data_IF_699098886749
#
_entry.id   IF_699098886749
#
_cell.length_a   1.000
_cell.length_b   1.000
_cell.length_c   1.000
_cell.angle_alpha   90.00
_cell.angle_beta   90.00
_cell.angle_gamma   90.00
#
_symmetry.space_group_name_H-M   'P 1'
#
loop_
_entity.id
_entity.type
_entity.pdbx_description
1 polymer ?
#
# COMPACT_ATOMS: atom_id res chain seq x y z
N UNK A 1 20.02 16.66 -24.31
CA UNK A 1 18.43 17.80 -24.08
C UNK A 1 17.54 18.23 -23.52
N UNK A 2 17.57 19.53 -23.32
CA UNK A 2 16.35 20.44 -22.37
C UNK A 2 15.59 19.86 -22.59
N UNK A 3 14.42 20.35 -21.69
CA UNK A 3 12.60 20.12 -21.96
C UNK A 3 12.29 20.66 -22.80
N UNK A 4 12.76 22.31 -23.16
CA UNK A 4 12.59 23.27 -24.09
C UNK A 4 12.86 22.67 -25.43
N UNK A 5 14.11 22.32 -25.55
CA UNK A 5 14.59 21.93 -27.13
C UNK A 5 13.74 20.28 -27.38
N UNK A 6 13.53 19.52 -26.69
CA UNK A 6 12.60 18.55 -26.86
C UNK A 6 10.98 18.91 -27.21
N UNK A 7 10.31 19.87 -26.67
CA UNK A 7 9.35 20.37 -27.13
C UNK A 7 9.56 20.89 -28.02
N UNK A 8 9.92 21.98 -28.75
CA UNK A 8 10.74 22.16 -29.82
C UNK A 8 10.98 21.45 -30.84
N UNK A 9 11.70 20.44 -30.76
CA UNK A 9 11.59 18.55 -31.95
C UNK A 9 10.42 18.35 -31.67
N UNK A 10 9.39 18.51 -31.15
CA UNK A 10 7.90 17.87 -31.30
C UNK A 10 7.32 18.41 -31.76
N UNK A 11 7.30 19.98 -31.42
CA UNK A 11 6.51 20.76 -32.43
C UNK A 11 6.80 21.10 -34.19
N UNK A 12 8.42 21.26 -34.28
CA UNK A 12 8.68 21.10 -35.78
C UNK A 12 8.56 20.12 -36.53
N UNK A 13 8.52 18.78 -35.46
CA UNK A 13 7.98 17.50 -36.48
C UNK A 13 6.84 17.50 -36.75
N UNK A 14 6.10 17.77 -36.13
CA UNK A 14 4.32 17.58 -36.08
C UNK A 14 3.50 17.99 -38.02
N UNK A 15 4.32 18.84 -38.26
CA UNK A 15 3.99 19.31 -39.70
C UNK A 15 4.69 18.26 -40.88
N UNK A 16 5.96 17.82 -40.44
CA UNK A 16 6.46 16.75 -41.34
C UNK A 16 5.91 15.28 -41.78
N UNK A 17 6.19 15.49 -42.88
CA UNK A 17 5.90 13.38 -43.68
C UNK A 17 6.80 12.88 -43.23
N UNK A 18 6.52 11.52 -43.20
CA UNK A 18 7.28 10.38 -42.68
C UNK A 18 8.88 10.42 -43.44
N UNK A 19 9.21 10.98 -44.53
CA UNK A 19 10.17 10.95 -45.55
C UNK A 19 11.09 12.49 -44.57
N UNK A 20 10.59 13.13 -44.82
CA UNK A 20 11.17 14.59 -44.13
C UNK A 20 11.12 14.62 -42.09
N UNK A 21 10.55 13.82 -41.54
CA UNK A 21 10.75 12.89 -40.40
C UNK A 21 11.88 12.28 -40.39
N UNK A 22 12.15 11.31 -41.41
CA UNK A 22 13.45 10.60 -41.66
C UNK A 22 14.49 11.33 -41.37
N UNK A 23 14.72 12.38 -42.75
CA UNK A 23 15.20 13.44 -42.97
C UNK A 23 16.22 14.17 -41.62
N UNK A 24 14.78 14.67 -40.99
CA UNK A 24 15.15 15.66 -39.75
C UNK A 24 15.66 14.53 -38.37
N UNK A 25 15.55 13.64 -37.98
CA UNK A 25 16.13 13.13 -37.38
C UNK A 25 17.37 12.47 -37.68
N UNK A 26 17.61 12.01 -38.86
CA UNK A 26 19.28 11.91 -39.10
C UNK A 26 19.92 13.20 -39.35
N UNK A 27 19.51 14.36 -39.75
CA UNK A 27 20.16 15.72 -39.57
C UNK A 27 20.79 16.35 -37.73
N UNK A 28 19.75 15.56 -37.31
CA UNK A 28 19.65 16.18 -35.43
C UNK A 28 20.12 14.70 -34.62
N UNK A 29 20.62 13.51 -35.30
CA UNK A 29 20.60 12.50 -34.85
C UNK A 29 20.08 11.87 -33.57
N UNK A 30 18.46 11.67 -34.12
CA UNK A 30 17.41 11.33 -33.11
C UNK A 30 17.10 10.81 -34.11
N UNK A 31 16.15 9.87 -33.29
CA UNK A 31 15.28 8.42 -33.94
C UNK A 31 13.80 9.23 -33.93
N UNK A 32 13.30 8.31 -34.90
CA UNK A 32 11.67 8.49 -34.32
C UNK A 32 10.80 8.40 -33.47
N UNK A 33 11.11 7.11 -33.37
CA UNK A 33 10.55 6.54 -31.77
C UNK A 33 10.68 7.11 -30.82
N UNK A 34 11.99 7.96 -30.51
CA UNK A 34 12.41 8.87 -29.49
C UNK A 34 11.50 10.16 -29.20
N UNK A 35 10.77 11.01 -30.55
CA UNK A 35 9.99 11.88 -30.58
C UNK A 35 8.75 11.03 -30.57
N UNK A 36 8.07 10.33 -30.77
CA UNK A 36 7.23 9.30 -30.52
C UNK A 36 6.62 9.55 -28.81
N UNK A 37 7.97 8.67 -28.39
CA UNK A 37 7.72 8.64 -27.14
C UNK A 37 8.08 10.51 -25.93
N UNK A 38 8.32 11.05 -26.47
CA UNK A 38 8.04 12.51 -26.11
C UNK A 38 6.39 12.99 -26.57
N UNK A 39 6.19 12.70 -27.46
CA UNK A 39 4.86 13.17 -27.70
C UNK A 39 4.27 12.65 -26.58
N UNK A 40 3.87 11.29 -26.47
CA UNK A 40 3.06 10.27 -25.61
C UNK A 40 3.51 10.66 -24.36
N UNK A 41 4.68 11.00 -23.67
CA UNK A 41 4.93 11.60 -22.26
C UNK A 41 4.05 12.95 -22.29
N UNK A 42 4.28 14.19 -23.05
CA UNK A 42 3.61 15.05 -23.27
C UNK A 42 1.92 14.80 -22.79
N UNK A 43 0.98 14.04 -23.65
CA UNK A 43 0.05 13.78 -23.80
C UNK A 43 -0.40 13.36 -22.15
N UNK A 44 0.32 12.46 -21.87
CA UNK A 44 -0.05 11.84 -20.74
C UNK A 44 0.38 12.54 -19.06
N UNK A 45 1.07 13.77 -19.94
CA UNK A 45 1.24 14.92 -18.78
C UNK A 45 0.05 15.77 -18.89
N UNK A 46 -0.66 15.93 -19.68
CA UNK A 46 -1.59 17.14 -20.08
C UNK A 46 -3.41 16.20 -19.21
N UNK A 47 -3.08 14.92 -19.56
CA UNK A 47 -4.01 13.75 -19.34
C UNK A 47 -4.01 13.67 -17.63
N UNK A 48 -2.83 13.70 -16.86
CA UNK A 48 -2.61 13.27 -15.45
C UNK A 48 -3.59 14.26 -14.67
N UNK A 49 -4.72 13.70 -13.50
CA UNK A 49 -5.16 14.80 -12.68
C UNK A 49 -3.99 15.64 -12.18
N UNK A 50 -4.15 17.22 -11.67
CA UNK A 50 -3.94 18.53 -11.18
C UNK A 50 -3.09 17.44 -9.95
N UNK A 51 -1.62 17.83 -9.90
CA UNK A 51 -1.24 17.11 -8.67
C UNK A 51 -1.33 17.79 -7.51
N UNK A 52 -2.47 18.55 -7.34
CA UNK A 52 -3.34 18.92 -5.99
C UNK A 52 -4.07 17.87 -5.59
N UNK A 53 -4.83 17.02 -6.64
CA UNK A 53 -6.06 16.22 -6.23
C UNK A 53 -5.09 15.11 -6.16
N UNK A 54 -4.11 14.58 -6.69
CA UNK A 54 -3.39 13.34 -6.88
C UNK A 54 -2.59 13.50 -4.82
N UNK A 55 -2.49 14.58 -4.56
CA UNK A 55 -1.69 15.43 -3.01
C UNK A 55 -2.96 14.70 -2.41
N UNK A 56 -4.01 15.37 -2.47
CA UNK A 56 -5.19 15.17 -1.49
C UNK A 56 -5.93 13.60 -1.07
N UNK A 57 -5.81 13.11 -2.50
CA UNK A 57 -6.01 11.48 -2.49
C UNK A 57 -5.38 10.94 -1.91
N UNK A 58 -3.63 11.11 -1.67
CA UNK A 58 -2.40 10.61 -0.87
C UNK A 58 -2.77 10.57 0.65
N UNK A 59 -3.34 12.33 0.66
CA UNK A 59 -3.37 12.99 2.29
C UNK A 59 -4.72 11.73 3.25
N UNK A 60 -5.93 11.93 2.07
CA UNK A 60 -6.73 11.47 2.97
C UNK A 60 -7.22 9.95 2.66
N UNK A 61 -6.17 8.93 1.46
CA UNK A 61 -5.55 7.38 2.08
C UNK A 61 -4.82 7.30 3.41
N UNK A 62 -3.50 8.27 3.65
CA UNK A 62 -2.73 8.27 5.09
C UNK A 62 -3.50 8.20 6.35
N UNK A 63 -4.72 9.31 6.38
CA UNK A 63 -5.39 9.57 7.60
C UNK A 63 -6.42 8.16 7.65
N UNK A 64 -6.73 7.68 6.58
CA UNK A 64 -7.78 6.38 6.53
C UNK A 64 -6.71 5.11 7.24
N UNK A 65 -5.85 5.08 6.57
CA UNK A 65 -4.56 4.07 7.03
C UNK A 65 -4.22 4.17 8.61
N UNK A 66 -4.13 5.50 9.20
CA UNK A 66 -3.64 5.36 10.27
C UNK A 66 -5.25 4.99 11.28
N UNK A 67 -5.96 5.44 10.61
CA UNK A 67 -7.15 5.35 11.64
C UNK A 67 -7.42 3.70 11.98
N UNK A 68 -7.49 3.34 10.63
CA UNK A 68 -7.54 1.74 10.53
C UNK A 68 -7.10 0.94 11.44
N UNK A 69 -5.75 1.26 11.40
CA UNK A 69 -4.10 0.57 12.22
C UNK A 69 -4.77 0.96 13.73
N UNK A 70 -5.06 2.01 14.03
CA UNK A 70 -5.41 2.25 15.54
C UNK A 70 -7.04 1.46 15.87
N UNK A 71 -7.75 1.40 14.58
CA UNK A 71 -8.85 0.07 15.52
C UNK A 71 -8.19 -0.94 15.36
N UNK A 72 -7.73 -1.26 14.64
CA UNK A 72 -6.81 -2.61 14.38
C UNK A 72 -6.54 -3.07 16.33
N UNK A 73 -5.68 -2.00 16.16
CA UNK A 73 -4.45 -2.09 17.56
C UNK A 73 -5.68 -2.23 18.78
N UNK A 74 -6.59 -1.53 18.69
CA UNK A 74 -7.43 -1.48 19.66
C UNK A 74 -8.42 -2.92 20.09
N UNK A 75 -8.43 -3.59 19.20
CA UNK A 75 -9.43 -5.02 18.95
C UNK A 75 -8.32 -5.67 19.30
N UNK A 76 -7.02 -5.81 18.93
CA UNK A 76 -6.10 -6.76 19.41
C UNK A 76 -5.73 -6.83 20.50
N UNK A 77 -5.64 -5.61 20.97
CA UNK A 77 -5.80 -5.49 22.75
C UNK A 77 -6.78 -5.35 23.29
N UNK A 78 -8.07 -5.69 23.14
CA UNK A 78 -8.97 -6.67 23.80
C UNK A 78 -9.18 -7.61 23.71
N UNK A 79 -8.44 -7.88 22.19
CA UNK A 79 -8.41 -9.56 22.27
C UNK A 79 -8.04 -10.69 22.69
N UNK A 80 -6.54 -9.59 22.97
CA UNK A 80 -5.62 -10.03 23.88
C UNK A 80 -6.01 -10.40 25.57
N UNK A 81 -6.46 -9.34 26.00
CA UNK A 81 -7.43 -9.87 27.40
C UNK A 81 -8.23 -10.38 27.52
N UNK A 82 -8.97 -10.86 26.52
CA UNK A 82 -10.27 -12.01 26.70
C UNK A 82 -9.23 -12.95 26.69
N UNK A 83 -8.57 -13.44 25.63
CA UNK A 83 -8.03 -14.54 25.96
C UNK A 83 -7.70 -15.06 27.01
N UNK A 84 -6.15 -13.73 27.76
CA UNK A 84 -5.62 -14.03 28.71
C UNK A 84 -6.66 -14.34 30.15
N UNK A 85 -8.04 -13.95 30.04
CA UNK A 85 -9.07 -14.07 30.60
C UNK A 85 -9.66 -15.07 30.75
N UNK A 86 -9.71 -15.83 29.79
CA UNK A 86 -10.07 -16.95 29.36
C UNK A 86 -9.24 -18.04 29.85
N UNK A 87 -7.81 -17.95 29.65
CA UNK A 87 -7.02 -18.95 29.98
C UNK A 87 -6.74 -18.81 31.49
N UNK A 88 -6.85 -17.69 32.20
CA UNK A 88 -6.91 -17.68 33.70
C UNK A 88 -8.32 -18.29 34.23
N UNK A 89 -9.33 -18.64 33.51
CA UNK A 89 -10.32 -19.26 34.39
C UNK A 89 -10.43 -20.68 34.05
N UNK A 90 -9.69 -20.84 33.17
CA UNK A 90 -9.47 -22.43 33.12
C UNK A 90 -8.28 -23.59 33.86
N UNK A 91 -7.55 -22.03 34.01
CA UNK A 91 -6.47 -22.62 35.24
C UNK A 91 -7.20 -22.65 36.56
N UNK A 92 -8.36 -21.69 36.51
CA UNK A 92 -8.78 -21.84 38.20
C UNK A 92 -9.73 -23.13 38.20
N UNK A 93 -10.59 -23.26 37.01
CA UNK A 93 -11.25 -24.45 37.26
C UNK A 93 -10.64 -25.81 36.61
N UNK A 94 -9.18 -26.16 36.50
CA UNK A 94 -8.39 -26.96 36.82
C UNK A 94 -8.18 -27.42 38.04
N UNK A 95 -7.89 -26.62 38.87
CA UNK A 95 -7.24 -26.61 40.39
C UNK A 95 -8.62 -26.74 41.05
N UNK A 96 -9.52 -26.17 40.81
CA UNK A 96 -10.88 -26.85 41.59
C UNK A 96 -10.82 -27.80 41.67
N UNK A 97 -11.12 -28.85 40.28
CA UNK A 97 -11.04 -30.54 40.27
C UNK A 97 -9.74 -30.63 40.74
N UNK A 98 -8.98 -30.50 40.62
CA UNK A 98 -7.53 -31.27 41.36
C UNK A 98 -8.09 -31.52 42.72
N UNK A 99 -8.49 -30.49 43.05
CA UNK A 99 -8.48 -30.57 44.58
C UNK A 99 -9.99 -31.24 45.21
N UNK A 100 -10.75 -31.02 44.71
CA UNK A 100 -12.26 -32.23 44.49
C UNK A 100 -11.88 -33.77 44.52
N UNK A 101 -11.25 -33.55 43.33
CA UNK A 101 -10.37 -34.87 43.18
C UNK A 101 -9.51 -35.77 44.22
N UNK A 102 -8.77 -34.84 44.63
CA UNK A 102 -7.83 -35.29 45.60
C UNK A 102 -8.81 -35.24 47.28
N UNK A 103 -9.75 -34.46 47.55
CA UNK A 103 -10.73 -34.94 48.85
C UNK A 103 -11.19 -36.27 48.45
N UNK A 104 -11.52 -36.89 47.60
CA UNK A 104 -12.14 -38.00 47.34
C UNK A 104 -10.74 -39.62 47.65
N UNK A 105 -9.59 -39.32 47.63
CA UNK A 105 -8.65 -40.45 47.96
C UNK A 105 -8.43 -40.49 49.49
N UNK A 106 -8.99 -39.32 50.56
CA UNK A 106 -8.45 -39.45 52.11
C UNK A 106 -9.64 -40.16 52.85
N UNK A 107 -10.16 -41.15 52.40
CA UNK A 107 -10.12 -42.15 53.81
C UNK A 107 -9.97 -43.20 53.30
N UNK A 108 -9.17 -44.03 54.31
CA UNK A 108 -9.58 -45.31 54.82
C UNK A 108 -9.43 -45.48 56.13
N UNK A 109 -10.45 -45.43 57.08
CA UNK A 109 -10.77 -46.21 57.90
C UNK A 109 -10.07 -46.55 59.08
N UNK A 110 -10.42 -45.27 60.49
CA UNK A 110 -10.15 -45.62 61.91
C UNK A 110 -10.39 -47.76 62.16
N UNK A 111 -9.39 -48.28 62.45
CA UNK A 111 -9.77 -48.88 63.60
C UNK A 111 -8.70 -48.53 64.43
#
# INVERSE_FOLDING_TARGET
MAPEEKLATILETMALNELELGEYCRKKGLYPEQIEEWKKTVLEGLGAPPEKAQREKVSQQAKAIRHLESELFRKEKALAEAATLLMLKKKVDALLEEREGGRSMGNPGKK
#
